data_IF_409337891889
#
_entry.id   IF_409337891889
#
_cell.length_a   1.000
_cell.length_b   1.000
_cell.length_c   1.000
_cell.angle_alpha   90.00
_cell.angle_beta   90.00
_cell.angle_gamma   90.00
#
_symmetry.space_group_name_H-M   'P 1'
#
loop_
_entity.id
_entity.type
_entity.pdbx_description
1 polymer ?
#
# COMPACT_ATOMS: atom_id res chain seq x y z
N UNK A 1 -8.30 10.46 6.76
CA UNK A 1 -8.17 9.79 7.59
C UNK A 1 -7.04 10.04 7.92
N UNK A 2 -6.61 9.83 9.61
CA UNK A 2 -5.29 10.38 9.81
C UNK A 2 -5.13 9.78 11.03
N UNK A 3 -3.62 8.67 10.74
CA UNK A 3 -2.99 8.15 11.86
C UNK A 3 -1.43 8.26 12.05
N UNK A 4 -1.20 8.30 13.83
CA UNK A 4 0.07 9.52 13.91
C UNK A 4 0.77 8.31 15.19
N UNK A 5 -0.23 7.72 15.85
CA UNK A 5 0.29 6.61 16.79
C UNK A 5 0.19 5.44 16.23
N UNK A 6 1.46 4.45 16.89
CA UNK A 6 0.55 2.80 16.64
C UNK A 6 -0.51 2.26 16.74
N UNK A 7 -0.58 3.15 18.58
CA UNK A 7 -2.37 2.68 18.58
C UNK A 7 -3.15 2.70 17.57
N UNK A 8 -3.65 3.83 16.55
CA UNK A 8 -4.35 3.97 16.15
C UNK A 8 -4.16 3.48 14.95
N UNK A 9 -2.99 2.97 14.47
CA UNK A 9 -2.85 2.18 13.26
C UNK A 9 -3.10 0.48 14.05
N UNK A 10 -2.86 0.39 14.64
CA UNK A 10 -3.83 -0.95 15.71
C UNK A 10 -4.69 -0.99 15.44
N UNK A 11 -5.79 -0.02 16.14
CA UNK A 11 -7.55 0.26 16.17
C UNK A 11 -7.59 -0.05 14.98
N UNK A 12 -7.67 1.02 13.41
CA UNK A 12 -7.99 0.82 12.33
C UNK A 12 -7.39 -0.64 11.60
N UNK A 13 -6.05 -1.28 11.91
CA UNK A 13 -6.06 -2.92 11.61
C UNK A 13 -7.23 -3.92 11.81
N UNK A 14 -7.05 -3.61 13.01
CA UNK A 14 -8.20 -4.61 13.98
C UNK A 14 -9.81 -4.58 13.66
N UNK A 15 -10.46 -3.48 13.36
CA UNK A 15 -11.04 -2.98 12.89
C UNK A 15 -11.46 -3.65 11.74
N UNK A 16 -10.30 -3.24 10.42
CA UNK A 16 -10.51 -3.85 9.19
C UNK A 16 -10.79 -5.08 9.10
N UNK A 17 -9.85 -6.14 10.26
CA UNK A 17 -9.92 -7.22 9.96
C UNK A 17 -11.27 -7.97 10.68
N UNK A 18 -12.26 -7.31 11.58
CA UNK A 18 -12.66 -7.76 12.40
C UNK A 18 -13.82 -7.74 11.41
N UNK A 19 -14.39 -7.20 11.07
CA UNK A 19 -15.43 -7.16 10.11
C UNK A 19 -15.24 -8.21 9.01
N UNK A 20 -14.30 -8.34 8.58
CA UNK A 20 -13.77 -9.15 7.56
C UNK A 20 -14.00 -10.43 7.54
N UNK A 21 -13.68 -10.80 8.95
CA UNK A 21 -14.15 -11.92 9.38
C UNK A 21 -15.21 -12.38 10.05
N UNK A 22 -15.92 -10.93 10.16
CA UNK A 22 -17.20 -11.62 10.81
C UNK A 22 -18.59 -11.76 9.20
N UNK A 23 -18.21 -11.03 8.25
CA UNK A 23 -18.88 -11.14 6.95
C UNK A 23 -18.53 -12.71 6.43
N UNK A 24 -16.83 -13.55 6.28
CA UNK A 24 -16.65 -14.40 5.89
C UNK A 24 -17.17 -15.63 6.82
N UNK A 25 -17.26 -15.32 8.16
CA UNK A 25 -18.03 -16.51 8.79
C UNK A 25 -19.54 -15.88 8.82
N UNK A 26 -20.14 -15.36 8.35
CA UNK A 26 -21.78 -15.71 7.80
C UNK A 26 -21.62 -16.05 6.48
N UNK A 27 -20.64 -16.17 5.84
CA UNK A 27 -20.95 -16.68 4.43
C UNK A 27 -20.32 -18.04 4.37
N UNK A 28 -19.74 -18.68 5.32
CA UNK A 28 -19.43 -19.81 5.59
C UNK A 28 -20.40 -20.88 6.40
N UNK A 29 -21.33 -19.86 7.38
CA UNK A 29 -22.62 -20.13 7.95
C UNK A 29 -23.88 -20.74 6.49
N UNK A 30 -24.36 -20.09 5.63
CA UNK A 30 -24.52 -19.98 5.10
C UNK A 30 -24.36 -20.94 3.49
N UNK A 31 -23.39 -21.45 3.45
CA UNK A 31 -22.67 -22.53 2.19
C UNK A 31 -23.20 -23.57 2.60
N UNK A 32 -23.85 -24.16 3.87
CA UNK A 32 -24.93 -25.63 4.00
C UNK A 32 -25.94 -25.75 3.07
N UNK A 33 -26.84 -24.57 3.03
CA UNK A 33 -28.56 -24.29 2.32
C UNK A 33 -28.41 -24.73 0.75
N UNK A 34 -27.08 -24.15 -0.08
CA UNK A 34 -27.38 -24.19 -1.12
C UNK A 34 -25.46 -24.31 -1.86
N UNK A 35 -25.21 -25.66 -1.83
CA UNK A 35 -24.02 -25.85 -2.13
C UNK A 35 -23.28 -25.37 -3.15
N UNK A 36 -23.60 -25.13 -4.48
CA UNK A 36 -22.38 -24.82 -5.63
C UNK A 36 -22.80 -23.63 -6.05
N UNK A 37 -24.15 -22.55 -5.75
CA UNK A 37 -24.07 -21.48 -5.96
C UNK A 37 -23.68 -20.58 -5.21
N UNK A 38 -23.85 -20.97 -3.13
CA UNK A 38 -23.46 -20.35 -2.21
C UNK A 38 -21.45 -20.29 -1.97
N UNK A 39 -21.20 -21.84 -2.49
CA UNK A 39 -19.52 -21.83 -2.65
C UNK A 39 -19.29 -20.63 -3.73
N UNK A 40 -19.59 -20.47 -5.01
CA UNK A 40 -19.18 -19.56 -6.08
C UNK A 40 -19.06 -18.12 -5.58
N UNK A 41 -19.75 -17.86 -4.99
CA UNK A 41 -20.16 -16.86 -4.40
C UNK A 41 -19.24 -16.63 -3.25
N UNK A 42 -18.81 -17.37 -2.27
CA UNK A 42 -18.02 -17.74 -0.97
C UNK A 42 -16.76 -17.40 -1.45
N UNK A 43 -16.62 -18.08 -2.53
CA UNK A 43 -14.64 -17.65 -3.40
C UNK A 43 -14.87 -16.33 -3.95
N UNK A 44 -15.99 -15.85 -4.54
CA UNK A 44 -15.56 -14.50 -4.97
C UNK A 44 -15.51 -13.42 -3.90
N UNK A 45 -16.32 -13.96 -3.08
CA UNK A 45 -16.38 -12.94 -1.74
C UNK A 45 -15.09 -13.00 -1.04
N UNK A 46 -14.68 -14.18 -0.92
CA UNK A 46 -13.43 -14.39 -0.11
C UNK A 46 -11.65 -13.88 -0.63
N UNK A 47 -12.12 -13.50 -2.10
CA UNK A 47 -10.89 -13.09 -3.16
C UNK A 47 -11.33 -11.29 -2.99
N UNK A 48 -12.69 -10.71 -2.74
CA UNK A 48 -12.39 -9.42 -2.57
C UNK A 48 -12.28 -9.01 -1.13
N UNK A 49 -12.49 -9.92 -0.29
CA UNK A 49 -11.76 -9.31 1.30
C UNK A 49 -10.73 -9.55 0.93
N UNK A 50 -9.69 -10.62 0.78
CA UNK A 50 -8.22 -10.55 0.33
C UNK A 50 -7.60 -9.29 -0.25
N UNK A 51 -7.83 -8.97 -1.39
CA UNK A 51 -7.63 -7.84 -1.97
C UNK A 51 -8.03 -6.38 -1.34
N UNK A 52 -9.23 -6.24 -0.94
CA UNK A 52 -9.13 -5.35 -0.59
C UNK A 52 -8.69 -5.33 1.39
N UNK A 53 -8.73 -6.19 1.54
CA UNK A 53 -7.51 -6.50 2.85
C UNK A 53 -6.29 -5.78 2.53
N UNK A 54 -5.49 -6.68 2.09
CA UNK A 54 -4.37 -5.78 1.05
C UNK A 54 -3.90 -4.15 0.98
N UNK A 55 -4.66 -3.93 0.22
CA UNK A 55 -4.96 -2.56 -0.29
C UNK A 55 -4.78 -1.65 1.22
N UNK A 56 -5.75 -1.84 2.36
CA UNK A 56 -6.58 -0.95 2.76
C UNK A 56 -5.13 -0.79 4.19
N UNK A 57 -4.58 -2.06 4.50
CA UNK A 57 -3.79 -2.05 5.20
C UNK A 57 -2.58 -1.34 4.37
N UNK A 58 -1.74 -1.86 3.74
CA UNK A 58 -0.86 -1.00 2.83
C UNK A 58 -1.15 0.28 3.48
N UNK A 59 -2.18 1.09 2.72
CA UNK A 59 -2.55 2.24 2.36
C UNK A 59 -2.67 2.98 4.09
N UNK A 60 -3.33 2.12 5.68
CA UNK A 60 -3.19 3.01 6.53
C UNK A 60 -1.79 2.64 7.20
N UNK A 61 -0.58 1.67 6.78
CA UNK A 61 0.67 1.76 7.19
C UNK A 61 1.00 3.29 6.42
N UNK A 62 1.22 2.87 5.24
CA UNK A 62 1.69 4.39 3.91
C UNK A 62 1.14 5.70 4.77
N UNK A 63 -0.23 5.89 5.45
CA UNK A 63 -0.58 7.02 6.07
C UNK A 63 0.26 7.15 7.44
N UNK A 64 -0.05 6.28 8.13
CA UNK A 64 1.11 6.26 9.28
C UNK A 64 2.76 6.92 9.21
N UNK A 65 3.38 6.01 8.04
CA UNK A 65 4.74 6.05 7.91
C UNK A 65 4.78 8.21 7.52
N UNK A 66 3.91 8.83 6.55
CA UNK A 66 3.59 9.59 6.37
C UNK A 66 3.63 10.70 6.96
N UNK A 67 3.13 10.38 8.49
CA UNK A 67 2.32 11.52 9.43
C UNK A 67 3.66 11.47 10.53
N UNK A 68 4.55 10.59 10.32
CA UNK A 68 6.00 10.37 11.12
C UNK A 68 6.91 11.68 10.70
N UNK A 69 6.82 12.02 9.58
CA UNK A 69 7.84 12.97 9.09
C UNK A 69 9.14 12.71 8.89
N UNK A 70 9.48 11.46 9.08
CA UNK A 70 10.93 10.84 9.31
C UNK A 70 12.19 11.35 8.27
N UNK A 71 12.95 11.88 8.35
CA UNK A 71 13.77 11.92 7.07
C UNK A 71 13.90 11.19 6.36
N UNK A 72 14.39 11.12 4.62
CA UNK A 72 14.31 10.16 3.87
C UNK A 72 15.61 9.42 4.13
N UNK A 73 16.69 10.02 4.43
CA UNK A 73 17.43 9.03 4.82
C UNK A 73 17.84 8.33 5.94
N UNK A 74 16.67 8.06 6.42
CA UNK A 74 16.07 7.44 7.89
C UNK A 74 15.18 6.54 7.58
N UNK A 75 14.33 6.67 5.94
CA UNK A 75 13.66 5.74 5.67
C UNK A 75 14.22 4.80 4.89
N UNK A 76 13.48 3.46 4.18
CA UNK A 76 13.82 2.60 2.81
C UNK A 76 13.69 3.42 1.31
N UNK A 77 14.44 3.43 0.73
CA UNK A 77 14.59 3.87 0.02
C UNK A 77 13.24 4.16 -1.13
N UNK A 78 12.53 3.00 -0.73
CA UNK A 78 11.26 3.00 -1.75
C UNK A 78 9.98 4.72 -1.61
N UNK A 79 10.15 4.77 0.21
CA UNK A 79 9.45 5.95 0.24
C UNK A 79 9.43 7.03 -0.36
N UNK A 80 11.29 7.40 -0.72
CA UNK A 80 11.62 7.85 -1.36
C UNK A 80 11.03 8.22 -2.82
N UNK A 81 11.37 6.95 -3.27
CA UNK A 81 11.12 6.37 -4.97
C UNK A 81 9.58 6.86 -4.82
N UNK A 82 8.70 6.65 -4.69
CA UNK A 82 7.34 6.70 -4.57
C UNK A 82 7.28 8.43 -4.16
N UNK A 83 7.95 9.26 -3.76
CA UNK A 83 7.63 10.75 -3.84
C UNK A 83 7.99 11.35 -4.74
N UNK A 84 9.70 10.81 -5.06
CA UNK A 84 9.95 11.03 -6.93
C UNK A 84 9.44 10.69 -7.89
N UNK A 85 8.37 10.08 -8.07
CA UNK A 85 7.48 9.30 -9.23
C UNK A 85 7.55 10.16 -9.94
N UNK A 86 6.75 11.54 -9.84
CA UNK A 86 6.33 12.22 -10.79
C UNK A 86 7.48 13.45 -11.52
N UNK A 87 8.58 13.04 -10.29
CA UNK A 87 10.29 14.10 -10.81
C UNK A 87 11.03 12.93 -12.35
N UNK A 88 11.28 11.82 -11.64
CA UNK A 88 11.68 11.19 -12.40
C UNK A 88 11.22 10.80 -13.89
N UNK A 89 9.76 11.06 -13.79
CA UNK A 89 9.20 10.39 -14.81
C UNK A 89 9.32 11.87 -16.21
N UNK A 90 9.25 13.38 -15.70
CA UNK A 90 9.25 14.43 -16.13
C UNK A 90 10.89 14.74 -16.17
N UNK A 91 11.94 13.87 -15.55
CA UNK A 91 13.00 13.85 -15.93
C UNK A 91 13.46 13.59 -17.17
N UNK A 92 12.92 11.79 -17.38
CA UNK A 92 12.82 11.19 -18.62
C UNK A 92 12.39 11.59 -20.02
N UNK A 93 11.13 12.36 -19.69
CA UNK A 93 10.19 13.34 -20.78
C UNK A 93 10.88 14.60 -21.58
N UNK A 94 12.47 15.14 -20.50
CA UNK A 94 13.01 16.24 -20.83
C UNK A 94 14.31 16.26 -21.50
N UNK A 95 14.94 16.83 -22.45
CA UNK A 95 16.15 16.67 -23.26
C UNK A 95 16.96 18.20 -22.33
N UNK A 96 16.22 18.88 -21.75
CA UNK A 96 17.12 20.38 -21.13
C UNK A 96 17.33 19.93 -19.84
N UNK A 97 19.23 19.86 -20.10
CA UNK A 97 19.65 19.89 -18.52
C UNK A 97 19.86 20.35 -17.39
N UNK A 98 19.04 21.72 -17.80
CA UNK A 98 18.73 23.21 -16.72
C UNK A 98 17.64 22.17 -15.80
N UNK A 99 16.75 21.91 -15.94
CA UNK A 99 15.74 21.20 -15.26
C UNK A 99 16.14 19.65 -14.70
N UNK A 100 16.63 18.78 -16.03
CA UNK A 100 17.22 17.73 -14.82
C UNK A 100 18.44 17.99 -14.08
N UNK A 101 18.87 19.10 -13.94
CA UNK A 101 19.92 19.74 -12.72
C UNK A 101 18.91 20.09 -11.33
N UNK A 102 17.76 20.71 -12.00
CA UNK A 102 16.58 20.82 -10.82
C UNK A 102 16.01 19.94 -10.26
N UNK A 103 16.19 18.97 -11.00
CA UNK A 103 15.42 17.71 -10.14
C UNK A 103 16.34 16.93 -8.72
N UNK A 104 17.58 16.98 -9.75
CA UNK A 104 18.57 15.98 -8.82
C UNK A 104 18.84 17.04 -7.60
N UNK A 105 18.94 18.21 -7.82
CA UNK A 105 19.13 19.05 -6.79
C UNK A 105 17.69 18.72 -5.61
N UNK A 106 16.72 19.14 -6.07
CA UNK A 106 15.62 19.01 -5.34
C UNK A 106 15.80 17.52 -4.73
N UNK A 107 16.07 16.46 -5.32
CA UNK A 107 16.25 14.93 -4.73
C UNK A 107 17.26 15.10 -3.39
N UNK A 108 18.43 15.67 -3.63
CA UNK A 108 19.83 15.83 -2.94
C UNK A 108 19.02 17.06 -1.42
N UNK A 109 18.46 17.75 -1.55
CA UNK A 109 17.89 18.72 -0.72
C UNK A 109 16.74 18.15 0.29
N UNK A 110 16.14 17.21 -0.56
CA UNK A 110 15.46 16.74 0.33
C UNK A 110 15.47 15.14 1.09
N UNK A 111 16.77 14.69 0.79
CA UNK A 111 17.04 13.42 1.47
C UNK A 111 17.24 13.45 3.04
N UNK A 112 17.79 14.65 3.20
CA UNK A 112 18.15 15.54 4.61
C UNK A 112 16.79 15.85 5.44
N UNK A 113 15.64 16.17 4.26
CA UNK A 113 14.40 16.91 5.02
C UNK A 113 13.29 15.46 5.70
N UNK A 114 12.47 16.47 6.60
CA UNK A 114 11.66 15.46 7.18
C UNK A 114 10.12 15.21 5.61
N UNK A 115 9.81 14.07 5.98
CA UNK A 115 8.97 12.81 4.83
C UNK A 115 8.07 13.73 4.41
N UNK A 116 7.52 13.66 3.44
CA UNK A 116 6.12 13.98 2.49
C UNK A 116 5.47 13.34 1.99
N UNK A 117 5.43 12.05 2.03
CA UNK A 117 4.97 10.93 1.47
C UNK A 117 3.43 11.19 1.17
N UNK A 118 3.23 10.93 -0.34
CA UNK A 118 2.07 10.90 -0.89
C UNK A 118 1.26 9.84 -0.71
N UNK A 119 -0.13 9.64 0.11
CA UNK A 119 -0.46 8.21 0.31
C UNK A 119 -1.79 7.84 -0.79
N UNK A 120 -2.33 8.86 -1.48
CA UNK A 120 -3.44 9.02 -2.63
C UNK A 120 -2.71 8.25 -4.03
N UNK A 121 -3.28 7.05 -4.34
CA UNK A 121 -3.19 6.36 -5.32
C UNK A 121 -2.15 5.84 -5.66
N UNK A 122 -1.19 5.82 -4.55
CA UNK A 122 -0.20 4.64 -4.49
C UNK A 122 -0.08 3.34 -4.47
N UNK A 123 -1.02 2.81 -3.41
CA UNK A 123 -1.42 1.45 -3.62
C UNK A 123 -2.90 1.06 -4.39
N UNK A 124 -2.45 -0.26 -5.35
CA UNK A 124 -3.40 0.13 -6.45
C UNK A 124 -3.34 -1.50 -6.80
N UNK A 125 -4.44 -2.28 -6.88
CA UNK A 125 -4.15 -3.77 -7.19
C UNK A 125 -4.90 -3.69 -8.32
N UNK A 126 -4.99 -2.82 -9.10
CA UNK A 126 -5.73 -3.03 -10.46
C UNK A 126 -6.97 -3.90 -10.83
N UNK A 127 -7.59 -3.90 -10.13
CA UNK A 127 -8.83 -4.93 -9.93
C UNK A 127 -8.30 -6.27 -9.87
N UNK A 128 -6.93 -6.94 -9.95
CA UNK A 128 -6.31 -7.93 -10.05
C UNK A 128 -5.38 -8.32 -9.01
N UNK A 129 -5.70 -8.64 -8.14
CA UNK A 129 -4.57 -9.13 -6.98
C UNK A 129 -3.97 -9.99 -6.86
N UNK A 130 -2.86 -10.44 -7.95
CA UNK A 130 -1.99 -11.68 -8.60
C UNK A 130 -0.85 -11.54 -7.29
N UNK A 131 0.51 -12.42 -7.25
CA UNK A 131 1.53 -12.19 -6.28
C UNK A 131 2.40 -11.30 -6.94
N UNK A 132 2.24 -11.09 -8.57
CA UNK A 132 3.35 -9.89 -8.72
C UNK A 132 2.79 -8.56 -8.21
N UNK A 133 1.59 -8.28 -8.41
CA UNK A 133 1.11 -6.67 -7.55
C UNK A 133 0.76 -6.89 -6.28
N UNK A 134 0.57 -8.01 -5.16
CA UNK A 134 0.90 -8.09 -4.13
C UNK A 134 2.72 -7.77 -3.29
N UNK A 135 3.73 -8.12 -4.55
CA UNK A 135 5.05 -7.73 -4.37
C UNK A 135 5.19 -6.64 -4.50
N UNK A 136 4.44 -6.10 -5.50
CA UNK A 136 4.91 -4.06 -5.95
C UNK A 136 4.26 -3.47 -4.61
N UNK A 137 2.98 -4.02 -3.85
CA UNK A 137 2.39 -3.03 -2.79
C UNK A 137 3.69 -3.46 -1.39
N UNK A 138 3.77 -4.40 -1.35
CA UNK A 138 5.04 -4.96 -0.02
C UNK A 138 5.95 -3.73 0.01
N UNK A 139 6.39 -3.96 -1.80
CA UNK A 139 7.99 -3.26 -2.18
C UNK A 139 7.55 -1.73 -1.94
N UNK A 140 6.21 -1.31 -2.30
CA UNK A 140 6.14 0.32 -2.14
C UNK A 140 5.89 0.74 -0.15
N UNK A 141 5.83 -0.29 0.18
CA UNK A 141 5.38 -0.41 1.43
C UNK A 141 6.61 -0.35 2.63
N UNK A 142 7.63 -1.08 2.07
CA UNK A 142 9.07 -1.68 2.32
C UNK A 142 9.41 -2.61 3.11
N UNK A 143 8.28 -3.57 3.03
CA UNK A 143 7.99 -5.04 3.48
C UNK A 143 8.53 -6.18 2.81
N UNK A 144 9.65 -6.86 3.48
CA UNK A 144 9.98 -7.97 2.49
C UNK A 144 9.16 -8.79 2.13
N UNK A 145 9.03 -9.96 0.66
CA UNK A 145 8.52 -10.53 -0.09
C UNK A 145 8.89 -12.41 -0.05
N UNK A 146 10.04 -12.27 0.78
CA UNK A 146 10.98 -13.30 0.74
C UNK A 146 10.37 -14.41 1.41
N UNK A 147 9.22 -13.93 2.62
CA UNK A 147 9.16 -15.35 3.00
C UNK A 147 7.60 -16.07 2.60
N UNK A 148 6.94 -15.17 1.54
CA UNK A 148 5.76 -15.70 0.99
C UNK A 148 6.16 -16.11 -0.80
N UNK A 149 7.17 -16.65 -1.12
CA UNK A 149 7.78 -17.03 -2.50
C UNK A 149 7.80 -18.51 -2.20
N UNK A 150 7.38 -19.05 -1.23
CA UNK A 150 7.63 -20.30 -0.66
C UNK A 150 6.31 -21.36 -1.42
#
# INVERSE_FOLDING_TARGET
>A
MKIRTEDELQDVIDSEIAWRKKELSAVKANINTAKNTALRAGITLLYAHWEGAIKNLAYYYLVYVSSLKIPYNRLKPNFLAITLKNDIRHFDETQKVTFQTEIVNKLLCRYNQGSNIPTENIISANSNLNSTIFTEIMSAIGLPTDEYEK
#
